data_IF_654951431189
#
_entry.id   IF_654951431189
#
_cell.length_a   1.000
_cell.length_b   1.000
_cell.length_c   1.000
_cell.angle_alpha   90.00
_cell.angle_beta   90.00
_cell.angle_gamma   90.00
#
_symmetry.space_group_name_H-M   'P 1'
#
loop_
_entity.id
_entity.type
_entity.pdbx_description
1 polymer ?
#
# COMPACT_ATOMS: atom_id res chain seq x y z
N UNK A 1 32.10 17.39 -18.14
CA UNK A 1 31.00 16.70 -17.43
C UNK A 1 29.69 16.64 -17.40
N UNK A 2 28.78 16.38 -18.32
CA UNK A 2 27.15 16.67 -18.43
C UNK A 2 26.95 15.19 -17.26
N UNK A 3 26.51 15.45 -16.42
CA UNK A 3 25.43 14.79 -15.99
C UNK A 3 23.92 14.17 -16.10
N UNK A 4 23.51 13.73 -16.72
CA UNK A 4 22.20 13.29 -17.32
C UNK A 4 21.62 14.05 -16.07
N UNK A 5 20.41 15.14 -16.76
CA UNK A 5 19.08 16.12 -15.66
C UNK A 5 18.13 15.33 -16.60
N UNK A 6 18.02 14.32 -16.67
CA UNK A 6 16.77 13.61 -17.33
C UNK A 6 15.97 12.43 -16.33
N UNK A 7 16.22 12.85 -14.97
CA UNK A 7 15.08 11.85 -14.84
C UNK A 7 14.10 12.91 -13.68
N UNK A 8 13.36 13.31 -13.80
CA UNK A 8 11.93 13.51 -13.36
C UNK A 8 12.15 13.51 -11.90
N UNK A 9 12.44 14.19 -10.80
CA UNK A 9 12.72 13.67 -9.48
C UNK A 9 11.53 13.93 -9.10
N UNK A 10 10.94 13.01 -8.35
CA UNK A 10 9.72 12.56 -7.47
C UNK A 10 9.52 13.84 -6.51
N UNK A 11 10.40 14.67 -6.38
CA UNK A 11 11.12 15.88 -5.24
C UNK A 11 9.66 16.91 -5.21
N UNK A 12 8.56 17.06 -4.34
CA UNK A 12 7.93 18.46 -4.36
C UNK A 12 6.65 18.22 -5.30
N UNK A 13 5.96 17.16 -4.90
CA UNK A 13 4.82 16.95 -5.23
C UNK A 13 3.62 16.70 -4.20
N UNK A 14 3.17 17.62 -3.93
CA UNK A 14 1.43 17.54 -3.22
C UNK A 14 0.22 17.82 -3.98
N UNK A 15 -0.36 17.36 -4.15
CA UNK A 15 -1.83 16.86 -4.85
C UNK A 15 -3.62 17.12 -3.45
N UNK A 16 -3.84 17.84 -3.69
CA UNK A 16 -4.94 18.50 -3.26
C UNK A 16 -6.76 17.92 -4.00
N UNK A 17 -7.38 17.05 -3.45
CA UNK A 17 -8.10 16.26 -3.97
C UNK A 17 -9.49 16.11 -3.44
N UNK A 18 -10.68 17.14 -4.28
CA UNK A 18 -11.85 17.79 -3.99
C UNK A 18 -12.81 16.52 -4.57
N UNK A 19 -14.27 16.50 -4.00
CA UNK A 19 -15.27 15.15 -4.06
C UNK A 19 -15.58 14.88 -5.36
N UNK A 20 -15.67 13.95 -5.61
CA UNK A 20 -16.67 13.63 -6.86
C UNK A 20 -17.77 14.26 -6.93
N UNK A 21 -18.07 14.75 -7.95
CA UNK A 21 -18.11 14.38 -9.57
C UNK A 21 -18.07 14.90 -10.31
N UNK A 22 -16.62 15.96 -10.24
CA UNK A 22 -15.83 16.70 -10.43
C UNK A 22 -14.42 16.51 -9.76
N UNK A 23 -13.19 15.73 -10.35
CA UNK A 23 -12.40 15.50 -9.93
C UNK A 23 -11.38 17.20 -9.79
N UNK A 24 -11.50 17.90 -8.93
CA UNK A 24 -10.61 19.02 -8.95
C UNK A 24 -8.63 18.44 -8.65
N UNK A 25 -7.71 18.34 -9.02
CA UNK A 25 -6.48 18.01 -8.64
C UNK A 25 -5.78 20.08 -8.55
N UNK A 26 -5.06 19.95 -7.62
CA UNK A 26 -4.09 21.09 -7.09
C UNK A 26 -2.91 20.53 -7.26
N UNK A 27 -1.95 20.81 -7.44
CA UNK A 27 -0.46 20.60 -7.50
C UNK A 27 0.35 21.89 -6.97
N UNK A 28 1.15 21.65 -5.79
CA UNK A 28 2.05 22.89 -5.36
C UNK A 28 3.05 22.21 -5.61
N UNK A 29 4.47 23.32 -6.04
CA UNK A 29 5.24 23.18 -5.72
C UNK A 29 6.13 24.59 -5.97
N UNK A 30 7.50 24.91 -5.24
CA UNK A 30 8.04 25.79 -4.65
C UNK A 30 8.55 25.77 -6.24
N UNK A 31 9.62 25.30 -7.64
CA UNK A 31 10.23 24.99 -8.18
C UNK A 31 9.10 26.13 -9.54
N UNK A 32 9.28 27.18 -9.78
CA UNK A 32 8.49 28.31 -10.81
C UNK A 32 8.76 27.76 -12.23
N UNK A 33 9.74 27.45 -12.53
CA UNK A 33 10.13 26.71 -14.20
C UNK A 33 9.24 25.05 -14.01
N UNK A 34 9.39 24.23 -13.05
CA UNK A 34 8.95 23.36 -12.91
C UNK A 34 6.67 23.47 -13.09
N UNK A 35 6.82 24.64 -12.20
CA UNK A 35 5.00 24.82 -12.10
C UNK A 35 4.78 25.00 -13.72
N UNK A 36 5.65 25.49 -14.46
CA UNK A 36 4.95 26.40 -16.07
C UNK A 36 5.35 25.64 -16.67
N UNK A 37 6.20 24.16 -16.83
CA UNK A 37 6.06 23.00 -17.39
C UNK A 37 4.92 22.10 -16.96
N UNK A 38 4.38 22.11 -15.95
CA UNK A 38 3.27 21.10 -15.83
C UNK A 38 1.99 22.07 -16.23
N UNK A 39 2.16 23.39 -15.94
CA UNK A 39 0.78 23.97 -16.53
C UNK A 39 1.06 24.08 -18.06
N UNK A 40 1.55 23.54 -18.92
CA UNK A 40 1.89 23.10 -20.44
C UNK A 40 0.79 21.50 -20.52
N UNK A 41 1.71 21.02 -19.45
CA UNK A 41 1.36 18.87 -19.54
C UNK A 41 -0.29 18.71 -19.28
N UNK A 42 -0.77 19.31 -18.04
CA UNK A 42 -1.73 19.01 -17.08
C UNK A 42 -2.86 19.97 -17.64
N UNK A 43 -3.68 19.20 -18.11
CA UNK A 43 -5.54 20.16 -18.97
C UNK A 43 -6.36 20.00 -17.66
N UNK A 44 -6.36 19.91 -16.72
CA UNK A 44 -7.55 19.00 -15.20
C UNK A 44 -6.68 19.62 -14.22
N UNK A 45 -5.61 19.95 -13.88
CA UNK A 45 -5.15 19.94 -12.75
C UNK A 45 -4.62 21.38 -12.72
N UNK A 46 -5.04 22.30 -11.45
CA UNK A 46 -4.71 23.65 -11.41
C UNK A 46 -2.70 23.27 -10.56
N UNK A 47 -1.81 24.21 -11.50
CA UNK A 47 -0.74 24.53 -10.65
C UNK A 47 -0.11 25.56 -10.05
N UNK A 48 -0.01 25.67 -8.83
CA UNK A 48 0.03 26.23 -8.11
C UNK A 48 2.20 26.55 -7.69
N UNK A 49 2.05 27.88 -7.31
CA UNK A 49 3.77 28.06 -7.12
C UNK A 49 3.69 28.49 -5.71
N UNK A 50 4.23 27.69 -4.98
CA UNK A 50 4.37 27.99 -3.68
C UNK A 50 5.14 26.86 -2.24
N UNK A 51 4.96 27.13 -1.22
CA UNK A 51 5.63 26.46 -0.68
C UNK A 51 4.08 25.64 0.52
N UNK A 52 4.08 24.26 0.34
CA UNK A 52 3.24 23.84 1.09
C UNK A 52 3.02 24.07 2.45
N UNK A 53 3.83 24.53 3.30
CA UNK A 53 3.62 24.95 4.55
C UNK A 53 3.18 26.48 4.93
N UNK A 54 2.61 27.06 3.88
CA UNK A 54 1.98 28.27 3.88
C UNK A 54 0.64 28.22 4.11
N UNK A 55 0.49 28.74 5.07
CA UNK A 55 -1.42 28.46 5.81
C UNK A 55 -1.97 29.35 4.99
N UNK A 56 -1.47 31.00 4.16
CA UNK A 56 -2.44 31.70 3.80
C UNK A 56 -2.53 30.86 2.31
N UNK A 57 -1.65 30.55 2.06
CA UNK A 57 -1.88 29.84 0.21
C UNK A 57 -3.12 28.62 0.65
N UNK A 58 -2.53 27.66 2.09
CA UNK A 58 -3.43 26.73 1.84
C UNK A 58 -5.05 27.49 1.74
N UNK A 59 -5.25 28.13 2.84
CA UNK A 59 -6.58 28.86 2.99
C UNK A 59 -7.04 29.21 2.07
N UNK A 60 -6.74 29.81 0.69
CA UNK A 60 -6.38 30.65 -0.24
C UNK A 60 -7.27 29.73 -1.61
N UNK A 61 -6.98 28.66 -1.47
CA UNK A 61 -7.16 27.28 -1.91
C UNK A 61 -8.10 26.68 -1.04
N UNK A 62 -9.28 26.86 -0.03
CA UNK A 62 -10.17 26.06 0.22
C UNK A 62 -9.47 24.35 0.66
N UNK A 63 -7.92 24.90 1.82
CA UNK A 63 -7.86 23.33 2.05
C UNK A 63 -8.89 22.76 3.28
N UNK A 64 -10.06 23.33 4.02
CA UNK A 64 -11.08 22.58 4.55
C UNK A 64 -11.98 21.96 3.64
N UNK A 65 -12.69 22.11 2.42
CA UNK A 65 -13.01 21.67 1.88
C UNK A 65 -12.20 20.32 0.52
N UNK A 66 -11.31 20.24 0.95
CA UNK A 66 -10.12 19.12 0.78
C UNK A 66 -10.12 17.76 1.02
N UNK A 67 -10.62 16.56 0.26
CA UNK A 67 -10.90 14.86 0.62
C UNK A 67 -9.50 14.91 0.75
N UNK A 68 -8.74 14.56 0.24
CA UNK A 68 -7.03 14.15 0.24
C UNK A 68 -5.99 15.14 0.46
N UNK A 69 -5.09 15.50 0.86
CA UNK A 69 -4.29 15.93 0.98
C UNK A 69 -3.00 14.94 0.79
N UNK A 70 -2.35 15.13 0.13
CA UNK A 70 -0.91 14.14 -0.31
C UNK A 70 0.06 15.05 -0.29
N UNK A 71 1.11 14.64 0.47
CA UNK A 71 2.74 15.62 0.92
C UNK A 71 3.86 14.44 0.30
N UNK A 72 4.10 14.69 -0.70
CA UNK A 72 5.04 13.37 -2.26
C UNK A 72 6.85 14.20 -2.20
N UNK A 73 7.06 15.13 -1.23
CA UNK A 73 8.51 15.35 -1.69
C UNK A 73 9.22 14.83 -1.27
N UNK A 74 10.87 15.17 -1.48
CA UNK A 74 12.14 14.63 -1.10
C UNK A 74 11.98 14.73 0.08
N UNK A 75 11.43 15.35 1.09
CA UNK A 75 12.07 15.87 2.50
C UNK A 75 11.07 15.68 3.57
N UNK A 76 11.06 14.49 4.36
CA UNK A 76 10.34 13.80 5.31
C UNK A 76 9.84 14.88 6.37
N UNK A 77 10.80 15.92 6.52
CA UNK A 77 10.28 16.30 7.77
C UNK A 77 9.14 17.84 7.22
N UNK A 78 9.16 18.61 5.58
CA UNK A 78 8.74 19.19 5.15
C UNK A 78 6.98 18.30 4.85
N UNK A 79 7.03 16.98 4.36
CA UNK A 79 5.95 15.80 4.19
C UNK A 79 5.27 16.53 5.11
N UNK A 80 5.56 15.63 6.39
CA UNK A 80 5.52 15.84 7.76
C UNK A 80 4.69 17.24 8.14
N UNK A 81 5.53 17.84 8.33
CA UNK A 81 4.80 19.58 9.00
C UNK A 81 3.45 20.01 7.86
N UNK A 82 4.10 20.18 6.42
CA UNK A 82 2.92 20.04 5.90
C UNK A 82 1.35 19.44 6.00
N UNK A 83 1.67 18.14 5.81
CA UNK A 83 0.70 17.04 6.38
C UNK A 83 -0.33 17.42 7.44
N UNK A 84 0.52 17.72 8.91
CA UNK A 84 -0.10 18.16 9.87
C UNK A 84 -0.87 19.34 10.00
N UNK A 85 0.07 19.99 9.34
CA UNK A 85 -1.03 21.80 8.91
C UNK A 85 -2.33 21.50 8.12
N UNK A 86 -2.42 20.58 7.36
CA UNK A 86 -3.50 20.67 6.19
C UNK A 86 -4.50 19.72 7.02
N UNK A 87 -4.31 18.99 7.84
CA UNK A 87 -4.57 17.96 8.86
C UNK A 87 -5.58 18.64 9.68
N UNK A 88 -5.09 19.82 10.52
CA UNK A 88 -5.57 20.79 11.13
C UNK A 88 -6.20 21.90 10.59
N UNK A 89 -6.19 22.31 9.34
CA UNK A 89 -6.68 23.23 8.39
C UNK A 89 -7.90 22.77 8.28
N UNK A 90 -8.43 21.32 7.95
CA UNK A 90 -9.53 20.73 8.04
C UNK A 90 -9.64 19.27 6.73
N UNK A 91 -8.74 19.40 6.10
CA UNK A 91 -8.48 18.33 4.90
C UNK A 91 -8.84 16.85 5.63
N UNK A 92 -9.73 16.39 4.87
CA UNK A 92 -10.45 15.31 4.97
C UNK A 92 -9.65 14.16 5.17
N UNK A 93 -8.73 14.12 4.70
CA UNK A 93 -7.79 12.92 4.20
C UNK A 93 -6.48 13.32 4.52
N UNK A 94 -5.68 13.10 5.18
CA UNK A 94 -3.81 13.73 4.76
C UNK A 94 -2.61 12.18 4.46
N UNK A 95 -2.12 11.93 3.84
CA UNK A 95 -1.20 11.02 3.13
C UNK A 95 0.23 11.56 3.21
N UNK A 96 1.31 11.00 3.92
CA UNK A 96 2.61 11.25 3.76
C UNK A 96 3.80 10.50 3.23
N UNK A 97 4.60 10.92 2.03
CA UNK A 97 5.44 9.96 1.96
C UNK A 97 6.68 10.32 3.01
N UNK A 98 7.17 8.90 3.42
CA UNK A 98 8.44 8.54 4.59
C UNK A 98 9.55 7.98 4.24
N UNK A 99 10.33 8.45 3.65
CA UNK A 99 11.94 7.48 3.90
C UNK A 99 12.42 7.08 4.65
N UNK A 100 12.46 8.09 5.80
CA UNK A 100 12.88 7.16 7.16
C UNK A 100 12.47 6.25 7.93
N UNK A 101 12.45 4.94 7.92
CA UNK A 101 11.71 4.71 8.68
C UNK A 101 11.54 4.76 10.43
N UNK A 102 12.39 6.07 10.96
CA UNK A 102 12.51 6.32 12.33
C UNK A 102 11.31 7.55 12.70
N UNK A 103 10.70 7.98 11.21
CA UNK A 103 9.76 9.36 11.54
C UNK A 103 8.28 8.48 11.36
N UNK A 104 8.26 7.17 10.58
CA UNK A 104 7.29 6.43 10.52
C UNK A 104 6.66 5.45 11.64
N UNK A 105 7.61 5.76 12.47
CA UNK A 105 7.07 5.08 13.96
C UNK A 105 6.69 6.62 14.93
N UNK A 106 7.10 7.81 14.59
CA UNK A 106 6.69 8.86 15.02
C UNK A 106 5.56 8.97 15.01
N UNK A 107 4.75 9.66 13.75
CA UNK A 107 3.73 9.61 13.39
C UNK A 107 2.67 8.71 13.55
N UNK A 108 2.99 7.77 13.05
CA UNK A 108 1.56 6.41 13.36
C UNK A 108 0.33 6.72 14.43
N UNK A 109 1.07 7.36 15.41
CA UNK A 109 0.19 7.45 16.33
C UNK A 109 -0.37 8.96 16.72
N UNK A 110 -0.21 9.60 15.77
CA UNK A 110 -0.64 11.21 15.64
C UNK A 110 -2.01 10.98 14.62
N UNK A 111 -1.72 12.58 14.07
CA UNK A 111 -2.45 13.22 13.27
C UNK A 111 -3.00 13.17 11.94
N UNK A 112 -1.49 12.12 11.36
CA UNK A 112 -1.58 11.86 9.74
C UNK A 112 -2.21 10.15 9.90
N UNK A 113 -2.67 10.65 8.79
CA UNK A 113 -3.65 9.09 8.40
C UNK A 113 -3.73 7.88 7.68
N UNK A 114 -2.41 8.29 6.57
CA UNK A 114 -1.82 7.09 6.02
C UNK A 114 -0.42 7.61 5.75
N UNK A 115 0.48 7.19 6.40
CA UNK A 115 2.52 7.15 6.32
C UNK A 115 2.46 6.40 4.55
N UNK A 116 3.41 6.98 4.27
CA UNK A 116 3.56 6.01 2.94
C UNK A 116 5.31 5.77 2.76
N UNK A 117 5.87 4.61 2.54
CA UNK A 117 7.07 3.94 2.96
C UNK A 117 7.74 3.52 2.19
N UNK A 118 8.41 4.00 0.96
CA UNK A 118 8.53 3.76 -0.18
C UNK A 118 9.76 2.18 0.03
N UNK A 119 10.43 2.21 1.01
CA UNK A 119 10.86 0.89 1.00
C UNK A 119 10.25 -0.30 1.44
N UNK A 120 9.35 0.01 2.45
CA UNK A 120 8.25 -0.61 2.52
C UNK A 120 7.20 -1.45 1.31
N UNK A 121 7.05 -0.49 0.80
CA UNK A 121 5.98 -0.69 -0.97
C UNK A 121 7.55 -1.39 -2.04
N UNK A 122 8.62 -1.29 -1.75
CA UNK A 122 9.50 -2.00 -2.73
C UNK A 122 9.59 -3.26 -1.77
N UNK A 123 9.98 -3.37 -1.04
CA UNK A 123 10.14 -4.96 -0.44
C UNK A 123 9.15 -6.13 -0.48
N UNK A 124 7.78 -5.13 0.07
CA UNK A 124 6.52 -5.85 -0.76
C UNK A 124 6.67 -6.83 -1.85
N UNK A 125 6.53 -5.54 -2.93
CA UNK A 125 7.00 -5.92 -3.82
C UNK A 125 7.95 -7.04 -4.31
N UNK A 126 9.40 -6.61 -3.95
CA UNK A 126 10.00 -7.86 -3.87
C UNK A 126 10.07 -9.12 -3.22
N UNK A 127 9.34 -8.96 -2.19
CA UNK A 127 9.26 -10.28 -1.64
C UNK A 127 8.42 -11.29 -2.53
N UNK A 128 7.70 -10.62 -3.22
CA UNK A 128 6.52 -11.12 -3.91
C UNK A 128 7.00 -12.27 -5.25
N UNK A 129 8.37 -11.66 -5.68
CA UNK A 129 8.49 -12.35 -7.07
C UNK A 129 9.97 -13.38 -6.64
N UNK A 130 10.40 -13.13 -5.10
CA UNK A 130 11.65 -13.67 -4.18
C UNK A 130 11.02 -15.50 -3.56
N UNK A 131 9.33 -15.27 -3.24
CA UNK A 131 8.65 -16.25 -2.64
C UNK A 131 8.88 -17.27 -3.09
N UNK A 132 8.56 -18.67 -3.15
CA UNK A 132 8.85 -20.07 -3.69
C UNK A 132 7.32 -19.74 -3.09
N UNK A 133 6.02 -20.76 -4.82
CA UNK A 133 4.85 -21.14 -4.40
C UNK A 133 4.02 -20.45 -4.54
N UNK A 134 2.64 -20.52 -4.56
CA UNK A 134 1.45 -19.61 -5.43
C UNK A 134 1.41 -18.73 -4.36
N UNK A 135 2.19 -17.68 -3.76
CA UNK A 135 1.66 -16.70 -2.72
C UNK A 135 1.64 -15.23 -3.68
N UNK A 136 0.54 -14.58 -3.97
CA UNK A 136 0.32 -13.50 -5.33
C UNK A 136 0.78 -12.24 -4.30
N UNK A 137 0.18 -11.72 -2.91
CA UNK A 137 0.96 -10.72 -2.19
C UNK A 137 0.97 -11.46 -0.81
N UNK A 138 1.53 -10.22 -0.37
CA UNK A 138 2.14 -10.27 1.20
C UNK A 138 1.79 -8.79 1.66
N UNK A 139 1.18 -8.57 3.01
CA UNK A 139 1.00 -7.27 3.73
C UNK A 139 1.83 -7.55 4.66
N UNK A 140 2.45 -6.62 5.00
CA UNK A 140 3.16 -6.78 6.18
C UNK A 140 2.38 -5.81 7.16
N UNK A 141 1.32 -6.09 8.19
CA UNK A 141 0.69 -5.69 9.55
C UNK A 141 1.69 -5.47 10.38
N UNK A 142 1.02 -4.13 11.12
CA UNK A 142 1.73 -3.41 12.33
C UNK A 142 3.43 -3.46 12.63
N UNK A 143 3.82 -3.22 11.54
CA UNK A 143 5.24 -3.40 11.28
C UNK A 143 6.07 -4.34 11.45
N UNK A 144 5.70 -5.47 11.08
CA UNK A 144 6.03 -6.81 10.83
C UNK A 144 5.66 -7.75 12.03
N UNK A 145 5.28 -7.05 13.30
CA UNK A 145 4.27 -7.97 14.14
C UNK A 145 3.60 -9.14 13.37
N UNK A 146 2.74 -8.70 12.55
CA UNK A 146 2.14 -10.20 11.76
C UNK A 146 1.89 -10.31 10.26
N UNK A 147 1.63 -10.97 9.34
CA UNK A 147 1.75 -10.92 7.80
C UNK A 147 0.45 -11.11 7.60
N UNK A 148 -0.35 -10.49 6.57
CA UNK A 148 -1.40 -11.36 5.55
C UNK A 148 -0.66 -11.91 4.20
N UNK A 149 -1.06 -12.72 3.62
CA UNK A 149 -0.34 -13.45 2.87
C UNK A 149 -1.74 -13.83 1.83
N UNK A 150 -1.70 -13.52 0.76
CA UNK A 150 -2.95 -14.14 -0.22
C UNK A 150 -2.08 -15.77 -0.95
N UNK A 151 -2.81 -16.35 -1.07
CA UNK A 151 -1.82 -17.80 -1.58
C UNK A 151 -3.10 -18.45 -2.85
N UNK A 152 -2.86 -18.47 -3.48
CA UNK A 152 -3.99 -19.80 -4.80
C UNK A 152 -3.41 -20.96 -4.47
N UNK A 153 -5.00 -21.67 -4.29
CA UNK A 153 -4.81 -23.16 -4.19
C UNK A 153 -4.87 -23.33 -5.69
N UNK A 154 -3.57 -24.61 -5.83
CA UNK A 154 -3.63 -25.05 -7.29
C UNK A 154 -3.50 -26.61 -6.52
N UNK A 155 -4.01 -27.20 -8.04
CA UNK A 155 -4.11 -28.74 -7.83
C UNK A 155 -5.24 -29.13 -7.90
N UNK A 156 -5.12 -30.23 -7.53
CA UNK A 156 -6.87 -31.18 -7.47
C UNK A 156 -6.22 -31.51 -6.31
N UNK A 157 -7.55 -32.84 -5.66
CA UNK A 157 -7.24 -33.63 -4.32
C UNK A 157 -5.97 -34.12 -4.26
N UNK A 158 -5.73 -34.85 -5.00
CA UNK A 158 -4.03 -35.99 -4.78
C UNK A 158 -2.64 -35.25 -4.64
N UNK A 159 -3.07 -34.25 -6.35
CA UNK A 159 -1.69 -33.13 -6.09
C UNK A 159 -1.40 -32.06 -5.14
N UNK A 160 -2.65 -31.44 -4.64
CA UNK A 160 -2.77 -30.37 -3.71
C UNK A 160 -2.74 -30.76 -1.75
N UNK A 161 -2.18 -30.05 -1.30
CA UNK A 161 -2.33 -30.44 0.33
C UNK A 161 -3.16 -29.88 0.81
N UNK A 162 -3.73 -28.90 -0.05
CA UNK A 162 -5.22 -27.90 1.07
C UNK A 162 -6.29 -28.27 -0.52
N UNK A 163 -6.08 -28.26 -1.78
CA UNK A 163 -7.00 -28.47 -2.20
C UNK A 163 -8.31 -29.98 -2.01
N UNK A 164 -9.27 -29.67 -2.22
CA UNK A 164 -10.49 -30.83 -1.61
C UNK A 164 -10.64 -31.06 0.37
N UNK A 165 -9.98 -30.39 0.85
CA UNK A 165 -9.92 -30.47 2.06
C UNK A 165 -11.02 -29.42 2.93
N UNK A 166 -11.13 -29.58 4.18
CA UNK A 166 -11.89 -29.14 5.00
C UNK A 166 -10.88 -28.13 5.84
N UNK A 167 -11.27 -26.52 6.21
CA UNK A 167 -10.21 -26.11 7.32
C UNK A 167 -9.76 -26.44 7.63
N UNK A 168 -10.56 -27.11 8.75
CA UNK A 168 -10.11 -27.68 10.18
C UNK A 168 -9.08 -28.84 10.12
N UNK A 169 -9.23 -29.53 8.62
CA UNK A 169 -8.13 -30.87 8.57
C UNK A 169 -6.64 -30.23 7.66
N UNK A 170 -6.62 -29.16 7.41
CA UNK A 170 -5.18 -28.49 6.67
C UNK A 170 -4.65 -27.85 8.18
N UNK A 171 -3.53 -28.70 8.04
CA UNK A 171 -2.42 -28.86 9.13
C UNK A 171 -1.67 -27.56 9.14
N UNK A 172 -2.31 -26.16 9.37
CA UNK A 172 -1.27 -24.97 9.24
C UNK A 172 -0.31 -24.85 10.47
N UNK A 173 0.71 -24.29 10.44
CA UNK A 173 1.68 -23.90 11.08
C UNK A 173 0.94 -23.01 12.27
N UNK A 174 1.81 -23.44 13.65
CA UNK A 174 1.52 -22.65 14.80
C UNK A 174 1.18 -21.40 14.89
N UNK A 175 0.14 -20.44 14.45
CA UNK A 175 -0.04 -19.05 14.91
C UNK A 175 -0.22 -18.19 13.54
N UNK A 176 -0.86 -19.53 12.51
CA UNK A 176 -1.44 -18.77 11.41
C UNK A 176 -2.67 -19.10 11.09
N UNK A 177 -3.77 -18.38 10.52
CA UNK A 177 -4.91 -18.78 10.60
C UNK A 177 -5.29 -18.31 9.02
N UNK A 178 -6.87 -19.05 8.18
CA UNK A 178 -6.97 -18.84 7.07
C UNK A 178 -8.36 -17.73 7.55
N UNK A 179 -8.85 -16.47 6.93
CA UNK A 179 -9.61 -15.48 7.16
C UNK A 179 -10.63 -15.60 6.21
N UNK A 180 -10.33 -15.60 4.79
CA UNK A 180 -11.02 -15.77 3.85
C UNK A 180 -10.86 -16.20 2.73
N UNK A 181 -11.55 -16.81 1.74
CA UNK A 181 -11.38 -17.46 0.42
C UNK A 181 -11.87 -16.50 -0.25
N UNK A 182 -11.25 -15.96 -1.55
CA UNK A 182 -12.23 -15.47 -2.49
C UNK A 182 -11.95 -16.57 -3.80
N UNK A 183 -13.37 -16.72 -4.24
CA UNK A 183 -13.74 -18.01 -5.57
C UNK A 183 -14.45 -17.42 -6.25
N UNK A 184 -13.91 -17.21 -7.66
CA UNK A 184 -14.89 -16.11 -8.99
C UNK A 184 -15.82 -15.14 -8.10
N UNK A 185 -14.61 -14.39 -7.88
CA UNK A 185 -15.24 -13.10 -7.45
C UNK A 185 -15.67 -12.50 -6.21
N UNK A 186 -16.48 -13.66 -5.53
CA UNK A 186 -17.34 -13.99 -4.26
C UNK A 186 -15.91 -13.80 -2.85
N UNK A 187 -16.07 -13.19 -1.77
CA UNK A 187 -15.65 -13.53 -0.75
C UNK A 187 -16.43 -14.04 0.19
N UNK A 188 -16.02 -15.26 0.67
CA UNK A 188 -16.22 -15.73 1.89
C UNK A 188 -15.43 -15.99 3.34
N UNK A 189 -16.13 -15.76 4.11
CA UNK A 189 -15.34 -15.69 5.58
C UNK A 189 -15.08 -17.33 5.88
N UNK A 190 -13.87 -17.33 6.42
CA UNK A 190 -13.33 -18.70 6.45
C UNK A 190 -13.92 -19.38 7.71
N UNK A 191 -14.54 -20.24 7.60
CA UNK A 191 -15.10 -21.46 8.47
C UNK A 191 -14.31 -22.27 8.67
N UNK A 192 -14.30 -23.39 9.95
CA UNK A 192 -13.72 -24.86 9.88
C UNK A 192 -14.16 -25.66 8.78
N UNK A 193 -15.53 -25.71 8.31
CA UNK A 193 -15.89 -26.98 7.40
C UNK A 193 -16.41 -25.80 5.99
N UNK A 194 -15.32 -25.24 5.56
CA UNK A 194 -15.31 -24.50 4.35
C UNK A 194 -14.35 -25.43 3.47
N UNK A 195 -14.70 -26.15 2.47
CA UNK A 195 -13.54 -26.85 1.46
C UNK A 195 -13.10 -25.53 0.62
N UNK A 196 -11.79 -26.41 0.51
CA UNK A 196 -10.66 -25.23 -0.45
C UNK A 196 -11.30 -25.98 -1.74
N UNK A 197 -11.27 -25.04 -2.54
CA UNK A 197 -11.04 -25.20 -4.61
C UNK A 197 -10.02 -25.40 -5.15
N UNK A 198 -9.68 -26.11 -6.00
CA UNK A 198 -8.54 -25.44 -7.09
C UNK A 198 -9.36 -23.86 -7.55
N UNK A 199 -7.90 -23.06 -7.87
CA UNK A 199 -8.00 -21.68 -8.12
C UNK A 199 -8.83 -20.69 -6.84
N UNK A 200 -8.86 -21.26 -5.30
CA UNK A 200 -9.50 -20.45 -4.67
C UNK A 200 -7.93 -19.58 -4.63
N UNK A 201 -8.21 -17.91 -4.40
CA UNK A 201 -7.72 -17.38 -3.70
C UNK A 201 -7.91 -17.17 -2.18
N UNK A 202 -6.95 -17.66 -1.42
CA UNK A 202 -7.06 -18.00 0.42
C UNK A 202 -5.85 -16.91 0.90
N UNK A 203 -6.96 -16.19 1.92
CA UNK A 203 -6.24 -14.74 2.52
C UNK A 203 -5.65 -15.38 4.21
N UNK A 204 -4.58 -15.47 4.33
CA UNK A 204 -4.08 -15.83 5.48
C UNK A 204 -3.63 -15.11 6.58
N UNK A 205 -4.04 -15.15 7.89
CA UNK A 205 -3.41 -14.38 8.71
C UNK A 205 -1.92 -14.74 9.73
N UNK A 206 -0.74 -14.67 9.74
CA UNK A 206 0.13 -15.22 10.15
C UNK A 206 1.21 -14.07 11.45
N UNK A 207 1.17 -14.71 12.24
CA UNK A 207 2.02 -13.94 13.94
C UNK A 207 3.22 -14.37 14.05
N UNK A 208 4.04 -15.49 13.36
CA UNK A 208 5.07 -16.06 13.64
C UNK A 208 5.74 -16.46 12.35
N UNK A 209 6.67 -15.19 11.88
CA UNK A 209 7.64 -15.13 10.55
C UNK A 209 8.40 -16.10 10.05
N UNK A 210 8.56 -17.39 10.91
CA UNK A 210 9.25 -18.58 10.94
C UNK A 210 8.63 -19.33 10.33
N UNK A 211 7.14 -19.35 10.39
CA UNK A 211 6.24 -20.48 9.74
C UNK A 211 6.22 -20.08 8.29
N UNK A 212 6.95 -18.71 7.97
CA UNK A 212 6.72 -18.38 6.54
C UNK A 212 6.87 -19.95 5.24
N UNK A 213 7.88 -20.58 5.40
CA UNK A 213 8.59 -21.64 4.34
C UNK A 213 7.60 -23.00 4.79
N UNK A 214 6.77 -22.92 5.82
CA UNK A 214 6.01 -24.11 5.64
C UNK A 214 5.02 -23.63 5.56
N UNK A 215 4.02 -22.55 5.43
CA UNK A 215 3.03 -21.89 5.28
C UNK A 215 2.95 -22.05 3.57
N UNK A 216 4.59 -21.59 2.90
CA UNK A 216 4.13 -21.63 1.45
C UNK A 216 4.19 -23.17 0.92
N UNK A 217 5.48 -24.19 1.94
CA UNK A 217 4.98 -25.67 1.33
C UNK A 217 4.04 -25.84 1.36
N UNK A 218 2.84 -25.71 2.29
CA UNK A 218 1.58 -26.21 2.20
C UNK A 218 0.59 -25.78 1.09
N UNK A 219 0.98 -24.61 -0.06
CA UNK A 219 0.16 -24.27 -0.80
C UNK A 219 1.08 -24.51 -2.14
N UNK A 220 2.59 -25.50 -2.04
CA UNK A 220 2.96 -25.94 -3.28
C UNK A 220 2.30 -27.22 -3.94
N UNK A 221 1.82 -27.35 -5.38
CA UNK A 221 1.49 -28.41 -5.32
C UNK A 221 2.88 -29.32 -5.82
N UNK A 222 2.44 -30.87 -5.28
CA UNK A 222 3.59 -31.62 -5.59
C UNK A 222 4.14 -32.42 -7.15
N UNK A 223 4.77 -31.72 -7.68
CA UNK A 223 5.27 -32.00 -9.23
C UNK A 223 5.61 -33.47 -8.97
N UNK A 224 4.53 -34.61 -9.25
CA UNK A 224 5.05 -35.43 -9.39
C UNK A 224 5.89 -35.83 -10.81
N UNK A 225 6.97 -36.11 -11.15
CA UNK A 225 7.89 -36.72 -12.12
C UNK A 225 7.45 -37.92 -12.46
N UNK A 226 6.73 -37.78 -13.59
CA UNK A 226 7.08 -39.47 -14.27
C UNK A 226 7.96 -40.07 -15.16
#
# INVERSE_FOLDING_TARGET
ERRDQNMPALSDLIILLEPIPLLFFFRVDHCFQRCKDLTEKLKTTTVLHGDASDQDMMLGENIEDTDVFLALTNNDEANIMSSLLAKRMGAGKVMTLIANPAYVDLIQSGEIDIAISPQQVTLSSLLRHIRRGDVVNVYSLRRGAAEAMEAIAHGDKNTSKVVGKKIEDIGLPAGTSIGAIVRDDKVFIAHDDVVIETDDHVILFLVDKNQIADLERLFQVGVTFF
#
